data_IF_503353924180
#
_entry.id   IF_503353924180
#
_cell.length_a   1.000
_cell.length_b   1.000
_cell.length_c   1.000
_cell.angle_alpha   90.00
_cell.angle_beta   90.00
_cell.angle_gamma   90.00
#
_symmetry.space_group_name_H-M   'P 1'
#
loop_
_entity.id
_entity.type
_entity.pdbx_description
1 polymer ?
#
# COMPACT_ATOMS: atom_id res chain seq x y z
N UNK A 1 -26.01 -6.79 14.12
CA UNK A 1 -24.87 -6.55 14.83
C UNK A 1 -24.19 -7.28 15.56
N UNK A 2 -24.57 -7.65 17.05
CA UNK A 2 -23.78 -8.22 18.41
C UNK A 2 -24.38 -9.55 17.56
N UNK A 3 -25.18 -9.85 17.61
CA UNK A 3 -25.27 -11.37 17.70
C UNK A 3 -23.79 -11.72 16.51
N UNK A 4 -24.06 -11.32 15.46
CA UNK A 4 -22.37 -11.57 14.68
C UNK A 4 -21.37 -11.49 15.48
N UNK A 5 -21.13 -10.50 16.62
CA UNK A 5 -19.71 -10.03 17.18
C UNK A 5 -19.86 -11.28 17.89
N UNK A 6 -20.55 -11.91 18.43
CA UNK A 6 -20.77 -13.24 19.57
C UNK A 6 -20.25 -14.51 19.03
N UNK A 7 -20.58 -14.43 17.68
CA UNK A 7 -20.65 -15.64 16.65
C UNK A 7 -18.30 -15.25 16.41
N UNK A 8 -18.11 -13.96 16.43
CA UNK A 8 -16.90 -13.73 15.67
C UNK A 8 -15.98 -14.04 17.00
N UNK A 9 -16.67 -13.79 18.21
CA UNK A 9 -15.48 -14.14 19.31
C UNK A 9 -14.90 -15.70 19.38
N UNK A 10 -16.42 -16.46 18.77
CA UNK A 10 -16.55 -17.86 19.00
C UNK A 10 -15.71 -18.66 17.89
N UNK A 11 -15.51 -17.74 16.53
CA UNK A 11 -14.85 -18.28 15.51
C UNK A 11 -13.62 -17.75 15.86
N UNK A 12 -13.05 -16.89 16.40
CA UNK A 12 -11.48 -16.50 16.64
C UNK A 12 -11.06 -16.98 17.84
N UNK A 13 -11.58 -18.09 19.02
CA UNK A 13 -11.33 -18.91 19.66
C UNK A 13 -11.17 -20.53 18.81
N UNK A 14 -11.82 -20.26 17.81
CA UNK A 14 -10.77 -21.40 17.13
C UNK A 14 -10.32 -21.66 16.33
N UNK A 15 -10.34 -20.10 15.50
CA UNK A 15 -9.33 -19.71 14.82
C UNK A 15 -7.78 -19.86 15.57
N UNK A 16 -7.54 -19.58 16.96
CA UNK A 16 -6.46 -19.51 17.55
C UNK A 16 -6.28 -20.87 17.91
N UNK A 17 -7.30 -21.85 18.59
CA UNK A 17 -6.54 -23.09 18.75
C UNK A 17 -5.96 -24.09 17.86
N UNK A 18 -6.57 -23.54 16.20
CA UNK A 18 -5.78 -24.39 15.43
C UNK A 18 -5.23 -23.45 14.75
N UNK A 19 -4.10 -22.70 15.38
CA UNK A 19 -3.38 -21.58 14.44
C UNK A 19 -3.30 -21.14 13.19
N UNK A 20 -4.94 -20.82 12.76
CA UNK A 20 -5.05 -20.71 11.42
C UNK A 20 -5.23 -18.61 11.66
N UNK A 21 -4.53 -17.55 10.65
CA UNK A 21 -4.55 -16.65 10.61
C UNK A 21 -6.16 -15.63 11.02
N UNK A 22 -5.92 -14.34 11.41
CA UNK A 22 -7.74 -13.80 11.81
C UNK A 22 -7.76 -13.26 10.46
N UNK A 23 -6.96 -12.23 10.05
CA UNK A 23 -6.93 -11.71 8.85
C UNK A 23 -6.78 -12.82 7.53
N UNK A 24 -7.74 -13.06 6.62
CA UNK A 24 -7.79 -13.90 5.56
C UNK A 24 -8.03 -12.91 4.09
N UNK A 25 -7.19 -12.28 3.68
CA UNK A 25 -7.65 -11.40 2.09
C UNK A 25 -8.32 -12.15 1.32
N UNK A 26 -8.49 -13.33 0.89
CA UNK A 26 -9.10 -14.24 0.30
C UNK A 26 -10.76 -14.06 0.34
N UNK A 27 -11.04 -14.09 2.37
CA UNK A 27 -12.21 -14.50 3.14
C UNK A 27 -12.79 -12.89 2.71
N UNK A 28 -11.70 -11.80 3.00
CA UNK A 28 -12.62 -10.57 2.91
C UNK A 28 -12.82 -10.36 1.20
N UNK A 29 -12.04 -10.91 0.68
CA UNK A 29 -12.96 -10.21 -0.77
C UNK A 29 -14.18 -11.69 -1.18
N UNK A 30 -14.10 -12.12 -1.07
CA UNK A 30 -15.62 -13.82 -0.79
C UNK A 30 -16.63 -12.44 -0.04
N UNK A 31 -16.63 -12.23 1.51
CA UNK A 31 -17.58 -10.70 1.91
C UNK A 31 -17.84 -9.84 1.14
N UNK A 32 -17.03 -9.27 0.73
CA UNK A 32 -17.36 -8.00 -0.15
C UNK A 32 -17.97 -8.24 -1.30
N UNK A 33 -17.61 -9.05 -2.12
CA UNK A 33 -18.38 -9.45 -3.64
C UNK A 33 -19.71 -10.19 -3.25
N UNK A 34 -19.64 -10.86 -1.85
CA UNK A 34 -21.11 -11.03 -1.64
C UNK A 34 -22.08 -10.30 -1.38
N UNK A 35 -21.67 -9.61 -0.43
CA UNK A 35 -22.23 -8.58 -0.11
C UNK A 35 -22.88 -6.91 -1.64
N UNK A 36 -21.91 -7.13 -2.14
CA UNK A 36 -22.20 -6.09 -3.21
C UNK A 36 -22.97 -6.49 -4.26
N UNK A 37 -22.82 -8.00 -4.84
CA UNK A 37 -23.34 -8.94 -5.55
C UNK A 37 -25.14 -8.66 -4.86
N UNK A 38 -25.60 -9.09 -3.99
CA UNK A 38 -26.48 -9.09 -3.41
C UNK A 38 -27.51 -7.92 -3.55
N UNK A 39 -26.79 -6.75 -3.67
CA UNK A 39 -27.43 -5.22 -3.19
C UNK A 39 -27.97 -4.99 -4.54
N UNK A 40 -29.61 -4.89 -4.12
CA UNK A 40 -30.82 -4.47 -4.85
C UNK A 40 -31.65 -3.15 -4.40
N UNK A 41 -30.79 -2.47 -3.69
CA UNK A 41 -31.21 -1.38 -2.85
C UNK A 41 -30.75 0.03 -3.20
N UNK A 42 -31.25 1.05 -3.04
CA UNK A 42 -30.43 2.01 -3.65
C UNK A 42 -29.22 3.00 -3.21
N UNK A 43 -28.69 1.80 -1.97
CA UNK A 43 -27.37 2.16 -1.44
C UNK A 43 -26.00 1.82 -2.27
N UNK A 44 -24.96 2.87 -2.30
CA UNK A 44 -24.27 2.36 -3.46
C UNK A 44 -23.63 1.40 -3.20
N UNK A 45 -22.86 0.58 -4.07
CA UNK A 45 -21.91 -0.79 -3.58
C UNK A 45 -20.52 0.37 -2.72
N UNK A 46 -20.09 1.44 -3.13
CA UNK A 46 -19.22 1.77 -2.30
C UNK A 46 -19.46 1.73 -0.89
N UNK A 47 -20.37 2.64 -0.66
CA UNK A 47 -20.87 2.19 0.99
C UNK A 47 -20.89 1.31 1.70
N UNK A 48 -21.69 0.25 1.05
CA UNK A 48 -21.47 -0.80 1.82
C UNK A 48 -20.48 -1.67 1.93
N UNK A 49 -19.83 -1.72 0.71
CA UNK A 49 -17.82 -2.06 1.42
C UNK A 49 -17.21 -1.48 2.39
N UNK A 50 -17.52 -0.11 2.64
CA UNK A 50 -16.72 0.58 3.67
C UNK A 50 -17.26 0.10 4.88
N UNK A 51 -18.89 0.40 5.34
CA UNK A 51 -19.81 -0.48 6.31
C UNK A 51 -18.71 -2.02 6.85
N UNK A 52 -19.44 -2.37 5.74
CA UNK A 52 -18.37 -4.24 5.90
C UNK A 52 -17.03 -4.13 5.71
N UNK A 53 -16.18 -3.20 5.99
CA UNK A 53 -14.88 -2.98 6.07
C UNK A 53 -14.76 -2.49 7.44
N UNK A 54 -15.21 -1.68 7.90
CA UNK A 54 -15.36 -1.66 9.62
C UNK A 54 -15.86 -2.30 10.11
N UNK A 55 -17.33 -3.03 9.95
CA UNK A 55 -17.52 -4.44 10.96
C UNK A 55 -16.42 -5.46 10.70
N UNK A 56 -15.63 -5.69 9.54
CA UNK A 56 -14.32 -7.05 9.47
C UNK A 56 -13.59 -6.08 10.59
N UNK A 57 -13.41 -4.49 10.30
CA UNK A 57 -12.07 -4.12 11.67
C UNK A 57 -12.57 -4.64 12.73
N UNK A 58 -13.71 -4.35 13.29
CA UNK A 58 -14.09 -4.32 14.46
C UNK A 58 -14.06 -5.44 14.91
N UNK A 59 -14.33 -6.88 13.95
CA UNK A 59 -14.19 -8.07 13.97
C UNK A 59 -12.73 -8.32 14.30
N UNK A 60 -11.58 -8.02 13.55
CA UNK A 60 -10.25 -8.65 14.14
C UNK A 60 -10.35 -7.73 15.25
N UNK A 61 -10.27 -7.12 16.28
CA UNK A 61 -10.13 -6.49 17.00
C UNK A 61 -10.57 -7.49 18.59
N UNK A 62 -12.26 -7.95 17.94
CA UNK A 62 -12.53 -9.28 19.19
C UNK A 62 -11.95 -10.54 18.41
N UNK A 63 -11.47 -10.67 17.68
CA UNK A 63 -10.97 -12.42 17.58
C UNK A 63 -9.24 -12.15 18.38
N UNK A 64 -8.44 -11.10 17.55
CA UNK A 64 -6.99 -10.89 18.52
C UNK A 64 -7.20 -9.18 17.72
N UNK A 65 -6.81 -8.31 18.82
CA UNK A 65 -6.10 -7.36 18.40
C UNK A 65 -4.85 -7.26 17.26
N UNK A 66 -4.86 -6.52 16.32
CA UNK A 66 -3.99 -6.81 15.03
C UNK A 66 -3.29 -5.64 15.15
N UNK A 67 -1.80 -5.44 15.05
CA UNK A 67 -0.98 -4.38 14.88
C UNK A 67 -0.59 -4.59 13.34
N UNK A 68 -0.48 -3.44 12.13
CA UNK A 68 -0.16 -2.71 11.12
C UNK A 68 0.59 -2.08 10.99
N UNK A 69 2.00 -2.51 10.49
CA UNK A 69 3.31 -2.19 10.41
C UNK A 69 2.49 -0.86 9.43
N UNK A 70 3.08 0.54 8.88
CA UNK A 70 3.55 0.94 7.39
C UNK A 70 4.57 2.39 7.57
N UNK A 71 4.67 2.66 6.46
CA UNK A 71 5.69 3.78 6.17
C UNK A 71 5.29 5.16 6.69
N UNK A 72 5.91 5.55 7.69
CA UNK A 72 5.23 7.02 8.45
C UNK A 72 5.85 8.10 7.80
N UNK A 73 5.37 9.21 8.36
CA UNK A 73 5.00 9.19 9.35
C UNK A 73 2.97 8.86 9.17
N UNK A 74 2.49 9.49 10.42
CA UNK A 74 0.75 9.11 10.25
C UNK A 74 0.34 10.38 9.59
N UNK A 75 -0.60 9.85 8.70
CA UNK A 75 -1.56 11.21 7.77
C UNK A 75 -0.52 10.57 6.44
N UNK A 76 0.87 9.79 6.05
CA UNK A 76 1.03 9.54 5.01
C UNK A 76 0.21 8.68 4.01
N UNK A 77 0.21 8.90 2.34
CA UNK A 77 -0.43 7.77 1.96
C UNK A 77 -0.41 6.40 2.40
N UNK A 78 0.38 5.87 2.48
CA UNK A 78 0.57 4.36 3.36
C UNK A 78 0.16 4.07 4.66
N UNK A 79 -0.31 5.44 5.50
CA UNK A 79 -1.37 5.70 6.30
C UNK A 79 -2.57 5.20 5.96
N UNK A 80 -3.07 6.44 4.73
CA UNK A 80 -4.14 6.21 4.33
C UNK A 80 -4.45 5.20 3.64
N UNK A 81 -4.01 4.09 3.08
CA UNK A 81 -3.83 2.69 2.23
C UNK A 81 -4.06 1.48 3.20
N UNK A 82 -3.19 1.90 4.81
CA UNK A 82 -3.51 0.67 5.75
C UNK A 82 -4.85 0.98 6.29
N UNK A 83 -5.39 2.30 6.62
CA UNK A 83 -6.58 2.76 7.51
C UNK A 83 -7.68 2.44 6.52
N UNK A 84 -7.80 2.49 4.95
CA UNK A 84 -8.84 2.35 4.21
C UNK A 84 -8.82 0.90 3.86
N UNK A 85 -7.92 -0.20 4.31
CA UNK A 85 -7.68 -1.63 3.78
C UNK A 85 -8.06 -2.16 5.31
N UNK A 86 -7.71 -1.96 6.32
CA UNK A 86 -7.85 -2.91 7.27
C UNK A 86 -8.80 -1.93 8.22
N UNK A 87 -9.46 -0.56 8.02
CA UNK A 87 -10.20 0.07 8.91
C UNK A 87 -9.53 0.36 9.80
N UNK A 88 -10.54 1.06 11.11
CA UNK A 88 -10.32 2.18 12.16
C UNK A 88 -9.97 0.95 13.80
N UNK A 89 -10.39 -0.26 13.51
CA UNK A 89 -10.45 -1.01 14.58
C UNK A 89 -8.71 -1.40 14.76
N UNK A 90 -8.27 -1.48 13.84
CA UNK A 90 -6.95 -2.09 14.66
C UNK A 90 -5.98 -1.24 14.71
N UNK A 91 -4.92 -1.70 15.61
CA UNK A 91 -3.46 -0.70 15.91
C UNK A 91 -2.75 0.01 14.67
N UNK A 92 -2.18 1.26 14.48
CA UNK A 92 -1.11 1.26 13.44
C UNK A 92 -0.19 1.71 13.89
N UNK A 93 1.30 1.06 13.01
CA UNK A 93 2.13 1.82 14.12
C UNK A 93 3.15 2.41 12.75
N UNK A 94 3.62 3.25 12.96
CA UNK A 94 4.46 3.88 11.93
C UNK A 94 5.64 3.84 11.93
N UNK A 95 6.67 3.35 11.25
CA UNK A 95 7.76 3.30 10.85
C UNK A 95 8.86 3.84 10.28
N UNK A 96 9.84 4.30 10.31
CA UNK A 96 10.45 5.91 9.62
C UNK A 96 10.87 5.21 8.42
N UNK A 97 11.11 4.04 7.99
CA UNK A 97 11.51 3.16 6.47
C UNK A 97 11.13 2.11 6.60
N UNK A 98 11.01 1.74 4.36
CA UNK A 98 10.28 0.33 4.08
C UNK A 98 10.96 -0.62 4.64
N UNK A 99 12.51 -0.63 4.99
CA UNK A 99 13.28 -1.96 5.92
C UNK A 99 12.84 -2.18 7.50
N UNK A 100 12.36 -0.92 8.02
CA UNK A 100 11.84 -1.17 9.74
C UNK A 100 10.53 -2.00 9.28
N UNK A 101 9.32 -1.21 8.42
CA UNK A 101 8.49 -2.17 8.40
C UNK A 101 9.19 -3.95 8.06
N UNK A 102 9.65 -3.95 7.21
CA UNK A 102 9.94 -5.70 6.81
C UNK A 102 10.65 -6.21 8.53
N UNK A 103 11.35 -5.13 8.88
CA UNK A 103 11.92 -5.87 10.62
C UNK A 103 11.00 -5.88 11.68
N UNK A 104 10.05 -5.50 11.78
CA UNK A 104 8.94 -5.24 12.81
C UNK A 104 8.40 -6.36 12.61
N UNK A 105 8.13 -7.30 11.22
CA UNK A 105 7.10 -8.08 10.61
C UNK A 105 7.63 -9.26 11.11
N UNK A 106 8.95 -9.25 11.11
CA UNK A 106 9.86 -10.76 11.07
C UNK A 106 9.95 -11.19 12.15
N UNK A 107 9.89 -9.61 13.23
CA UNK A 107 10.40 -9.72 14.87
C UNK A 107 8.97 -9.95 15.40
N UNK A 108 7.66 -10.16 14.58
CA UNK A 108 6.80 -10.52 15.71
C UNK A 108 5.77 -9.13 16.14
N UNK A 109 6.66 -8.15 16.05
CA UNK A 109 5.77 -6.99 16.85
C UNK A 109 4.87 -6.24 16.11
N UNK A 110 4.69 -6.47 15.08
CA UNK A 110 3.51 -6.37 14.34
C UNK A 110 3.37 -7.63 13.27
N UNK A 111 1.94 -7.80 13.05
CA UNK A 111 1.21 -9.26 12.43
C UNK A 111 1.34 -8.65 10.82
N UNK A 112 0.91 -7.31 10.00
CA UNK A 112 1.12 -7.33 9.15
C UNK A 112 2.03 -5.82 8.83
N UNK A 113 2.64 -5.64 7.67
CA UNK A 113 2.94 -5.01 6.81
C UNK A 113 2.75 -4.36 5.88
N UNK A 114 2.66 -2.98 5.55
CA UNK A 114 1.77 -2.33 4.35
C UNK A 114 3.28 -1.62 3.57
N UNK A 115 3.27 -2.05 2.70
CA UNK A 115 4.80 -1.35 2.38
C UNK A 115 4.54 -0.58 0.66
N UNK A 116 4.46 0.54 0.01
CA UNK A 116 4.49 0.99 -1.44
C UNK A 116 5.54 0.00 -2.37
N UNK A 117 4.98 -0.80 -3.48
CA UNK A 117 5.65 -1.04 -4.52
C UNK A 117 5.88 -0.27 -5.37
N UNK A 118 5.03 0.20 -5.94
CA UNK A 118 4.71 0.70 -7.28
C UNK A 118 3.97 2.19 -7.88
N UNK A 119 4.28 3.08 -8.05
CA UNK A 119 3.22 3.80 -8.65
C UNK A 119 3.16 4.26 -9.82
N UNK A 120 1.64 4.63 -10.21
CA UNK A 120 1.36 4.81 -11.89
C UNK A 120 2.34 5.57 -12.43
N UNK A 121 2.35 6.90 -11.77
CA UNK A 121 3.31 8.35 -12.14
C UNK A 121 5.02 7.80 -12.08
N UNK A 122 5.58 7.18 -11.22
CA UNK A 122 6.58 7.27 -10.37
C UNK A 122 7.42 5.83 -10.67
N UNK A 123 6.65 4.77 -10.92
CA UNK A 123 6.96 3.53 -11.05
C UNK A 123 7.46 2.91 -10.04
N UNK A 124 8.35 1.72 -9.97
CA UNK A 124 8.63 0.77 -8.90
C UNK A 124 9.35 1.52 -7.49
N UNK A 125 9.17 1.38 -6.46
CA UNK A 125 9.65 1.51 -5.28
C UNK A 125 10.72 1.02 -5.18
N UNK A 126 11.94 1.10 -4.86
CA UNK A 126 13.11 0.76 -5.08
C UNK A 126 13.70 0.28 -3.34
N UNK A 127 13.25 0.92 -2.45
CA UNK A 127 13.57 0.32 -1.33
C UNK A 127 12.64 -0.59 -0.60
N UNK A 128 11.52 -0.94 -1.30
CA UNK A 128 10.67 -2.34 -1.26
C UNK A 128 11.58 -3.70 -1.46
N UNK A 129 11.81 -3.04 -2.73
CA UNK A 129 13.05 -4.07 -3.76
C UNK A 129 13.53 -4.93 -3.18
N UNK A 130 15.09 -3.90 -2.50
CA UNK A 130 15.55 -4.25 -1.47
C UNK A 130 15.98 -4.60 -0.48
N UNK A 131 14.47 -4.20 0.28
CA UNK A 131 13.95 -4.98 1.66
C UNK A 131 13.93 -6.50 1.25
N UNK A 132 13.06 -6.80 0.15
CA UNK A 132 13.13 -8.14 -0.17
C UNK A 132 14.00 -8.73 -0.37
N UNK A 133 15.01 -8.21 -1.52
CA UNK A 133 16.35 -9.08 -1.46
C UNK A 133 16.82 -9.36 -0.16
N UNK A 134 16.61 -9.01 1.06
CA UNK A 134 17.45 -9.10 2.46
C UNK A 134 16.42 -10.23 3.18
N UNK A 135 15.12 -10.11 2.91
CA UNK A 135 13.90 -10.67 3.92
C UNK A 135 13.34 -11.85 3.13
N UNK A 136 13.33 -11.94 1.79
CA UNK A 136 12.65 -12.80 1.35
C UNK A 136 12.29 -14.24 2.14
N UNK A 137 12.97 -14.71 2.04
CA UNK A 137 12.96 -15.95 3.72
C UNK A 137 11.81 -15.65 4.81
N UNK A 138 11.90 -14.84 5.25
CA UNK A 138 11.00 -14.71 6.45
C UNK A 138 9.94 -14.18 6.29
N UNK A 139 9.57 -13.06 5.44
CA UNK A 139 8.54 -12.48 4.95
C UNK A 139 8.25 -12.74 3.62
N UNK A 140 6.66 -12.32 3.07
CA UNK A 140 5.45 -13.15 1.99
C UNK A 140 4.77 -12.43 1.66
N UNK A 141 4.74 -11.59 0.63
CA UNK A 141 3.64 -10.80 -0.04
C UNK A 141 2.29 -11.60 0.67
N UNK A 142 1.35 -11.37 1.14
CA UNK A 142 0.02 -11.49 1.67
C UNK A 142 -1.26 -11.36 0.59
N UNK A 143 -0.82 -9.90 0.29
CA UNK A 143 -2.37 -9.43 -0.07
C UNK A 143 -1.34 -8.23 -1.23
N UNK A 144 -2.26 -7.31 -2.12
CA UNK A 144 -2.03 -6.06 -2.61
C UNK A 144 -3.09 -5.15 -2.30
N UNK A 145 -2.54 -3.92 -2.31
CA UNK A 145 -3.61 -2.89 -2.09
C UNK A 145 -3.24 -1.77 -2.98
N UNK A 146 -4.23 -0.88 -3.76
CA UNK A 146 -4.47 -0.12 -4.93
C UNK A 146 -4.78 1.13 -3.95
N UNK A 147 -4.03 2.05 -4.10
CA UNK A 147 -4.99 3.71 -3.77
C UNK A 147 -4.75 4.78 -4.65
N UNK A 148 -6.27 5.09 -4.88
CA UNK A 148 -5.93 6.46 -5.35
C UNK A 148 -5.48 7.62 -4.55
N UNK A 149 -4.21 8.00 -5.64
CA UNK A 149 -3.97 9.06 -4.54
C UNK A 149 -3.96 10.75 -5.26
N UNK A 150 -4.76 10.97 -4.20
CA UNK A 150 -5.59 12.41 -5.02
C UNK A 150 -4.37 13.64 -3.25
N UNK A 151 -3.90 14.79 -3.90
CA UNK A 151 -3.74 15.42 -3.37
C UNK A 151 -4.17 17.05 -2.90
N UNK A 152 -4.44 16.92 -1.91
CA UNK A 152 -5.31 17.96 -1.58
C UNK A 152 -4.60 19.51 -0.88
N UNK A 153 -5.42 20.62 -1.25
CA UNK A 153 -4.90 22.02 -0.16
C UNK A 153 -5.53 22.11 1.01
N UNK A 154 -4.50 21.94 2.05
CA UNK A 154 -4.22 21.81 3.36
C UNK A 154 -3.99 23.31 3.77
N UNK A 155 -5.19 24.37 4.99
CA UNK A 155 -4.87 24.99 5.87
C UNK A 155 -5.99 25.60 6.89
N UNK A 156 -5.65 26.20 7.87
CA UNK A 156 -6.36 26.72 8.39
C UNK A 156 -6.93 28.42 8.08
N UNK A 157 -6.56 29.04 7.14
CA UNK A 157 -6.43 29.94 6.85
C UNK A 157 -7.31 30.03 5.24
N UNK A 158 -7.95 31.11 5.29
CA UNK A 158 -8.78 31.37 3.87
C UNK A 158 -8.26 31.34 3.09
N UNK A 159 -8.29 30.60 1.30
CA UNK A 159 -7.41 30.73 0.49
C UNK A 159 -6.70 31.66 -0.11
N UNK A 160 -7.37 33.28 0.32
CA UNK A 160 -6.49 34.02 -0.42
C UNK A 160 -5.48 34.37 0.58
N UNK A 161 -5.47 34.23 1.88
CA UNK A 161 -4.72 34.35 2.87
C UNK A 161 -3.42 33.31 2.70
N UNK A 162 -3.15 32.33 1.87
CA UNK A 162 -2.15 31.53 1.59
C UNK A 162 -0.85 32.30 0.93
N UNK A 163 -0.27 32.02 1.38
CA UNK A 163 1.16 33.16 1.19
C UNK A 163 2.49 31.83 0.80
N UNK A 164 2.23 31.10 1.81
CA UNK A 164 3.75 29.56 1.57
C UNK A 164 2.74 28.17 1.55
N UNK A 165 3.63 27.38 0.75
CA UNK A 165 2.90 25.92 0.52
C UNK A 165 4.08 25.08 0.56
N UNK A 166 3.69 24.09 2.05
CA UNK A 166 4.78 22.90 2.34
C UNK A 166 4.48 21.82 1.61
N UNK A 167 5.18 21.17 0.94
CA UNK A 167 5.28 19.95 0.14
C UNK A 167 6.34 19.21 -0.59
N UNK A 168 6.05 17.68 -0.57
CA UNK A 168 7.20 17.51 -1.64
C UNK A 168 7.66 17.23 -2.51
N UNK A 169 8.51 17.61 -3.18
CA UNK A 169 8.90 17.95 -4.44
C UNK A 169 8.65 17.50 -5.76
N UNK A 170 8.09 16.24 -5.56
CA UNK A 170 7.00 15.62 -6.45
C UNK A 170 5.71 15.81 -6.79
N UNK A 171 5.64 16.15 -5.51
CA UNK A 171 3.92 16.57 -5.23
C UNK A 171 3.55 18.12 -6.11
N UNK A 172 4.80 19.02 -5.84
CA UNK A 172 4.79 20.27 -6.33
C UNK A 172 4.93 19.91 -7.82
N UNK A 173 5.50 18.95 -8.53
CA UNK A 173 5.69 18.80 -9.78
C UNK A 173 4.20 17.89 -10.28
N UNK A 174 3.46 16.88 -9.51
CA UNK A 174 2.02 16.63 -9.88
C UNK A 174 1.12 17.64 -9.90
N UNK A 175 1.15 18.79 -9.15
CA UNK A 175 0.22 19.49 -8.92
C UNK A 175 0.27 21.19 -9.72
N UNK A 176 1.35 21.31 -10.68
CA UNK A 176 2.38 22.11 -11.11
C UNK A 176 1.46 22.89 -11.74
N UNK A 177 0.50 22.68 -12.80
CA UNK A 177 -0.44 23.49 -13.46
C UNK A 177 -1.54 23.97 -12.54
N UNK A 178 -1.74 23.58 -11.63
CA UNK A 178 -3.26 24.11 -11.04
C UNK A 178 -2.39 25.14 -9.56
N UNK A 179 -1.09 24.88 -9.77
CA UNK A 179 -0.31 25.62 -8.36
C UNK A 179 -0.14 26.85 -9.47
N UNK A 180 0.21 26.83 -10.48
CA UNK A 180 1.06 28.10 -11.29
C UNK A 180 -0.45 28.79 -11.56
N UNK A 181 -1.81 28.37 -11.76
CA UNK A 181 -2.71 29.04 -12.13
C UNK A 181 -3.75 29.68 -10.57
N UNK A 182 -3.46 28.87 -10.11
CA UNK A 182 -4.36 29.68 -8.37
C UNK A 182 -3.47 30.18 -7.38
N UNK A 183 -2.00 29.97 -7.35
CA UNK A 183 -1.67 30.36 -6.73
C UNK A 183 -0.01 30.43 -6.92
N UNK A 184 0.04 31.78 -7.90
CA UNK A 184 1.13 31.94 -8.56
C UNK A 184 2.37 33.18 -8.01
N UNK A 185 1.93 33.18 -6.57
CA UNK A 185 2.91 34.54 -5.67
C UNK A 185 3.26 33.54 -4.70
N UNK A 186 2.68 32.41 -4.31
CA UNK A 186 3.01 31.47 -3.02
C UNK A 186 4.42 31.23 -3.13
N UNK A 187 4.78 31.06 -2.18
CA UNK A 187 6.14 30.27 -1.84
C UNK A 187 6.21 29.04 -1.34
N UNK A 188 6.91 27.95 -2.30
CA UNK A 188 6.56 26.60 -2.53
C UNK A 188 7.70 26.37 -1.51
N UNK A 189 7.71 25.33 -0.42
CA UNK A 189 8.68 24.98 0.83
C UNK A 189 8.56 23.62 0.65
N UNK A 190 9.81 22.78 0.00
CA UNK A 190 10.20 21.64 -0.07
C UNK A 190 10.05 21.11 1.36
N UNK A 191 9.18 19.49 1.74
CA UNK A 191 9.31 18.97 2.65
C UNK A 191 10.06 17.11 2.56
N UNK A 192 10.17 16.80 3.69
CA UNK A 192 10.79 15.40 3.69
C UNK A 192 9.91 14.29 3.05
N UNK A 193 8.42 15.13 3.53
CA UNK A 193 7.18 13.97 2.91
C UNK A 193 6.11 15.27 3.27
N UNK A 194 5.08 14.50 2.38
CA UNK A 194 3.79 15.16 2.47
C UNK A 194 3.15 15.36 3.84
N UNK A 195 3.21 14.68 4.53
CA UNK A 195 2.64 14.35 6.00
C UNK A 195 3.51 15.72 6.91
N UNK A 196 4.88 15.10 7.10
CA UNK A 196 5.49 16.11 7.86
C UNK A 196 5.47 17.79 7.16
N UNK A 197 4.89 18.03 5.58
CA UNK A 197 4.49 18.99 5.28
C UNK A 197 3.74 19.65 6.08
N UNK A 198 2.18 18.70 6.31
CA UNK A 198 1.22 19.11 7.06
C UNK A 198 0.82 19.42 8.09
N UNK A 199 2.18 18.56 8.94
CA UNK A 199 2.37 18.94 10.37
C UNK A 199 3.15 20.33 10.66
N UNK A 200 3.95 20.99 9.43
CA UNK A 200 4.72 22.37 9.95
C UNK A 200 4.05 23.09 9.40
N UNK A 201 3.14 23.10 8.04
CA UNK A 201 1.81 24.05 8.48
C UNK A 201 1.10 24.45 9.19
N UNK A 202 0.39 23.17 9.85
CA UNK A 202 0.12 23.16 10.72
C UNK A 202 0.36 24.32 12.28
N UNK A 203 1.64 23.62 12.35
CA UNK A 203 2.44 24.31 13.53
C UNK A 203 2.68 25.69 13.48
N UNK A 204 2.88 26.66 12.18
CA UNK A 204 3.24 27.45 11.60
C UNK A 204 2.04 28.33 11.95
N UNK A 205 0.60 27.80 11.71
CA UNK A 205 -0.66 28.28 11.83
C UNK A 205 -1.10 28.51 13.30
N UNK A 206 -0.55 27.60 13.98
CA UNK A 206 -0.65 27.60 15.73
C UNK A 206 -0.01 28.77 16.12
N UNK A 207 0.89 28.89 15.73
CA UNK A 207 2.04 29.58 16.19
C UNK A 207 1.49 31.40 15.58
N UNK A 208 1.64 31.52 14.95
CA UNK A 208 0.81 32.76 14.25
C UNK A 208 -0.53 33.16 14.96
N UNK A 209 -1.11 32.36 15.04
CA UNK A 209 -2.34 32.62 16.12
C UNK A 209 -1.61 33.08 17.44
N UNK A 210 -0.89 32.19 18.28
CA UNK A 210 -0.60 32.71 19.73
C UNK A 210 0.18 34.21 19.69
N UNK A 211 0.72 34.97 18.51
CA UNK A 211 1.08 35.84 18.59
C UNK A 211 0.01 37.06 17.56
N UNK A 212 -1.25 36.41 17.53
CA UNK A 212 -2.39 37.70 16.59
C UNK A 212 -2.04 38.18 15.31
N UNK A 213 -1.09 36.74 14.75
CA UNK A 213 -0.82 37.08 13.07
C UNK A 213 -1.54 36.29 12.08
N UNK A 214 -2.10 36.71 11.11
CA UNK A 214 -2.95 35.97 10.46
C UNK A 214 -2.21 34.85 9.77
N UNK A 215 -2.87 33.25 9.85
CA UNK A 215 -2.10 32.51 9.62
C UNK A 215 -1.93 32.47 7.87
N UNK A 216 -0.93 32.05 7.19
CA UNK A 216 -0.63 32.45 5.77
C UNK A 216 -0.47 31.03 5.23
N UNK A 217 0.52 29.78 5.66
CA UNK A 217 1.06 28.68 5.78
C UNK A 217 0.06 27.49 5.07
N UNK A 218 0.12 26.48 4.05
CA UNK A 218 -0.92 25.94 3.47
C UNK A 218 0.19 24.75 3.26
N UNK A 219 -0.38 23.42 3.19
CA UNK A 219 0.34 21.71 2.92
C UNK A 219 -0.09 20.95 1.66
N UNK A 220 -0.05 20.65 0.79
CA UNK A 220 -0.41 19.70 0.21
C UNK A 220 0.06 18.12 0.53
N UNK A 221 -1.45 17.47 0.70
CA UNK A 221 -1.39 16.34 1.48
C UNK A 221 -2.33 15.24 0.97
N UNK A 222 -2.51 14.39 2.00
CA UNK A 222 -3.96 13.77 1.94
C UNK A 222 -5.10 14.16 2.78
N UNK A 223 -6.20 13.83 2.78
CA UNK A 223 -7.48 13.76 3.29
C UNK A 223 -7.31 13.46 5.25
N UNK A 224 -6.40 12.62 5.02
CA UNK A 224 -6.30 12.08 6.30
C UNK A 224 -4.93 13.01 7.17
N UNK A 225 -4.06 13.01 6.46
CA UNK A 225 -2.97 14.54 7.30
C UNK A 225 -4.35 15.50 7.88
N UNK A 226 -5.05 15.95 6.50
CA UNK A 226 -5.93 17.09 7.55
C UNK A 226 -6.98 16.84 8.59
N UNK A 227 -7.38 15.82 8.72
CA UNK A 227 -7.91 15.14 10.11
C UNK A 227 -6.78 14.86 11.36
N UNK A 228 -5.97 14.67 11.27
CA UNK A 228 -4.49 14.39 12.16
C UNK A 228 -4.28 15.37 12.67
N UNK A 229 -4.11 16.36 12.01
CA UNK A 229 -3.76 17.41 12.13
C UNK A 229 -4.31 18.88 12.12
N UNK A 230 -5.45 18.71 12.44
CA UNK A 230 -6.49 19.85 12.29
C UNK A 230 -6.85 20.38 11.81
N UNK A 231 -6.55 20.38 10.19
CA UNK A 231 -6.18 21.48 8.69
C UNK A 231 -7.36 21.16 7.96
N UNK A 232 -7.77 22.28 7.56
CA UNK A 232 -8.99 22.15 6.49
C UNK A 232 -9.19 21.97 5.20
N UNK A 233 -9.25 20.79 4.33
CA UNK A 233 -9.28 21.14 3.38
C UNK A 233 -9.88 21.94 2.17
N UNK A 234 -9.11 22.83 1.85
CA UNK A 234 -9.71 23.78 1.05
C UNK A 234 -10.00 23.68 -0.67
N UNK A 235 -8.93 22.72 -1.26
CA UNK A 235 -9.15 22.13 -2.39
C UNK A 235 -8.73 20.63 -2.29
N UNK A 236 -9.69 19.65 -3.06
CA UNK A 236 -9.41 18.16 -2.80
C UNK A 236 -8.85 17.86 -4.36
N UNK A 237 -8.78 16.80 -5.04
CA UNK A 237 -7.70 16.85 -6.32
C UNK A 237 -7.02 17.69 -7.11
N UNK A 238 -6.13 18.35 -6.23
CA UNK A 238 -5.60 19.26 -7.36
C UNK A 238 -4.18 18.90 -8.06
N UNK A 239 -3.97 17.54 -8.07
CA UNK A 239 -3.23 16.87 -9.06
C UNK A 239 -3.46 17.19 -10.37
N UNK A 240 -2.56 17.54 -11.19
CA UNK A 240 -2.29 17.75 -12.72
C UNK A 240 -3.21 16.17 -13.62
N UNK A 241 -2.74 14.91 -12.59
CA UNK A 241 -2.80 13.52 -13.52
C UNK A 241 -4.04 13.18 -12.33
N UNK A 242 -5.03 13.12 -13.31
CA UNK A 242 -6.23 11.94 -11.72
C UNK A 242 -6.17 10.63 -11.60
N UNK A 243 -4.97 10.10 -12.31
CA UNK A 243 -4.77 8.69 -12.72
C UNK A 243 -3.63 8.09 -11.83
N UNK A 244 -3.55 8.57 -10.83
CA UNK A 244 -2.19 8.77 -9.92
C UNK A 244 -2.73 7.46 -8.71
N UNK A 245 -2.33 5.95 -9.04
CA UNK A 245 -2.74 4.86 -8.42
C UNK A 245 -1.68 4.38 -7.84
N UNK A 246 -1.40 4.30 -6.52
CA UNK A 246 -0.38 3.54 -5.60
C UNK A 246 -0.59 2.26 -5.33
N UNK A 247 0.20 1.03 -5.60
CA UNK A 247 0.45 0.19 -5.16
C UNK A 247 0.93 -0.39 -4.28
N UNK A 248 0.46 -1.23 -2.96
CA UNK A 248 0.93 -1.71 -1.98
C UNK A 248 0.91 -2.84 -1.85
N UNK A 249 2.26 -3.42 -1.37
CA UNK A 249 1.89 -5.27 -0.52
C UNK A 249 1.72 -5.23 1.13
N UNK A 250 0.78 -5.79 1.31
CA UNK A 250 0.50 -6.47 2.82
C UNK A 250 1.58 -7.47 2.51
N UNK A 251 2.39 -7.26 3.43
CA UNK A 251 3.70 -8.81 4.02
C UNK A 251 2.99 -8.99 5.37
N UNK A 252 3.96 -10.70 5.31
CA UNK A 252 3.61 -11.51 6.45
C UNK A 252 4.73 -12.33 6.76
N UNK A 253 4.64 -12.98 7.75
CA UNK A 253 5.44 -14.27 8.21
C UNK A 253 4.89 -15.28 7.68
N UNK A 254 3.65 -15.09 7.42
CA UNK A 254 2.53 -16.28 7.19
C UNK A 254 2.43 -16.10 5.28
N UNK A 255 1.99 -17.05 4.75
CA UNK A 255 1.75 -17.40 3.28
C UNK A 255 0.00 -17.06 3.37
N UNK A 256 -0.39 -16.25 2.18
CA UNK A 256 -1.53 -16.28 2.17
C UNK A 256 -2.06 -17.48 1.24
N UNK A 257 -3.67 -18.01 1.51
CA UNK A 257 -4.28 -18.92 0.91
C UNK A 257 -4.90 -18.82 -0.35
N UNK A 258 -4.72 -19.75 -1.29
CA UNK A 258 -5.59 -19.88 -2.60
C UNK A 258 -7.15 -19.23 -2.36
N UNK A 259 -7.31 -18.35 -3.52
CA UNK A 259 -8.30 -17.27 -4.18
C UNK A 259 -9.10 -17.66 -4.94
N UNK A 260 -8.74 -18.25 -6.08
CA UNK A 260 -8.71 -18.63 -7.46
C UNK A 260 -8.63 -17.70 -8.71
N UNK A 261 -8.21 -16.22 -8.12
CA UNK A 261 -7.83 -15.12 -8.41
C UNK A 261 -6.70 -14.53 -7.76
N UNK A 262 -5.89 -15.50 -8.38
CA UNK A 262 -4.28 -14.71 -7.74
C UNK A 262 -3.52 -14.32 -8.44
N UNK A 263 -2.11 -13.76 -7.76
CA UNK A 263 -1.12 -13.39 -8.42
C UNK A 263 -0.04 -14.25 -7.66
N UNK A 264 1.17 -14.41 -8.86
CA UNK A 264 2.50 -15.01 -7.83
C UNK A 264 3.71 -14.05 -7.95
N UNK A 265 4.47 -13.24 -6.93
CA UNK A 265 5.26 -12.47 -7.13
C UNK A 265 6.54 -13.10 -6.99
N UNK A 266 7.78 -13.58 -7.83
CA UNK A 266 8.39 -14.31 -7.94
C UNK A 266 9.76 -13.07 -8.12
N UNK A 267 11.37 -13.48 -7.56
CA UNK A 267 12.25 -12.81 -7.29
C UNK A 267 13.02 -13.50 -7.91
N UNK A 268 14.27 -13.58 -9.38
CA UNK A 268 15.20 -14.20 -9.71
C UNK A 268 16.12 -13.84 -10.51
N UNK A 269 17.41 -14.19 -9.97
CA UNK A 269 18.70 -13.82 -10.75
C UNK A 269 18.85 -14.88 -11.69
N UNK A 270 19.79 -14.14 -13.04
CA UNK A 270 19.84 -14.98 -14.43
C UNK A 270 22.01 -14.55 -14.21
N UNK A 271 22.18 -15.51 -15.23
CA UNK A 271 23.75 -15.24 -15.67
C UNK A 271 23.72 -13.88 -16.76
N UNK A 272 24.78 -13.29 -16.80
CA UNK A 272 25.25 -12.11 -17.65
C UNK A 272 25.30 -12.51 -18.89
N UNK A 273 24.21 -13.13 -19.88
CA UNK A 273 24.69 -13.43 -20.86
C UNK A 273 23.37 -12.94 -22.19
N UNK A 274 23.45 -13.11 -23.24
CA UNK A 274 22.88 -12.90 -23.95
C UNK A 274 21.54 -14.13 -24.13
N UNK A 275 20.01 -13.50 -23.85
CA UNK A 275 18.92 -14.21 -23.90
C UNK A 275 18.39 -14.32 -22.61
N UNK A 276 19.39 -14.64 -21.52
CA UNK A 276 18.96 -15.37 -20.49
C UNK A 276 17.70 -14.95 -19.70
N UNK A 277 17.77 -13.74 -19.50
CA UNK A 277 16.29 -13.24 -18.94
C UNK A 277 15.35 -13.49 -20.18
N UNK A 278 15.50 -13.70 -21.43
CA UNK A 278 14.19 -13.94 -22.28
C UNK A 278 13.93 -15.43 -22.29
N UNK A 279 14.75 -16.55 -21.84
CA UNK A 279 14.78 -17.51 -21.40
C UNK A 279 13.74 -17.89 -20.36
N UNK A 280 14.28 -17.14 -19.34
CA UNK A 280 13.19 -17.44 -18.25
C UNK A 280 11.87 -16.42 -18.69
N UNK A 281 11.30 -15.85 -19.53
CA UNK A 281 10.66 -14.94 -19.60
C UNK A 281 9.57 -15.91 -20.85
N UNK A 282 10.62 -16.39 -21.55
CA UNK A 282 9.58 -17.57 -22.55
C UNK A 282 9.28 -18.73 -21.54
N UNK A 283 9.81 -19.04 -20.44
CA UNK A 283 8.92 -20.30 -20.02
C UNK A 283 7.28 -20.24 -19.78
N UNK A 284 7.21 -18.99 -18.64
CA UNK A 284 6.18 -18.46 -18.26
C UNK A 284 5.09 -18.30 -19.49
N UNK A 285 5.69 -17.75 -20.57
CA UNK A 285 4.98 -17.44 -21.91
C UNK A 285 4.09 -19.14 -22.14
N UNK A 286 5.44 -20.42 -22.39
CA UNK A 286 4.50 -20.96 -23.14
C UNK A 286 3.90 -22.46 -22.49
N UNK A 287 3.66 -21.62 -21.19
CA UNK A 287 1.98 -22.21 -20.29
C UNK A 287 1.27 -21.15 -19.97
N UNK A 288 1.26 -20.18 -20.69
CA UNK A 288 0.27 -19.42 -21.09
C UNK A 288 0.04 -18.67 -19.76
N UNK A 289 1.08 -18.18 -19.14
CA UNK A 289 1.33 -17.32 -17.71
C UNK A 289 1.21 -15.86 -18.16
N UNK A 290 0.21 -14.84 -18.02
CA UNK A 290 0.59 -13.46 -17.98
C UNK A 290 1.45 -13.03 -17.27
N UNK A 291 2.34 -12.08 -17.48
CA UNK A 291 3.51 -11.13 -16.08
C UNK A 291 2.65 -9.84 -16.71
N UNK A 292 2.58 -9.44 -15.35
CA UNK A 292 1.91 -8.11 -14.94
C UNK A 292 2.73 -7.04 -14.53
N UNK A 293 3.87 -7.31 -13.78
CA UNK A 293 4.91 -6.46 -13.35
C UNK A 293 6.26 -7.38 -14.06
N UNK A 294 6.99 -6.41 -13.87
CA UNK A 294 8.27 -6.51 -14.13
C UNK A 294 9.09 -5.18 -13.77
N UNK A 295 10.41 -5.52 -12.84
CA UNK A 295 11.74 -4.66 -12.49
C UNK A 295 12.71 -5.56 -11.86
N UNK A 296 14.21 -4.66 -12.12
CA UNK A 296 15.15 -5.17 -11.49
C UNK A 296 16.31 -4.25 -10.24
N UNK A 297 16.60 -5.07 -9.59
CA UNK A 297 17.41 -4.41 -8.82
C UNK A 297 18.86 -4.77 -9.14
N UNK A 298 20.42 -4.11 -9.09
CA UNK A 298 21.64 -4.77 -8.96
C UNK A 298 21.33 -5.59 -7.96
N UNK A 299 22.10 -6.97 -8.23
CA UNK A 299 22.02 -8.14 -7.00
C UNK A 299 22.89 -7.60 -5.73
N UNK A 300 24.10 -6.59 -5.47
CA UNK A 300 24.79 -6.28 -4.51
C UNK A 300 26.03 -7.28 -3.90
N UNK A 301 25.83 -8.50 -4.90
CA UNK A 301 26.60 -9.46 -4.89
C UNK A 301 28.12 -9.40 -5.77
N UNK A 302 27.47 -9.01 -7.03
CA UNK A 302 28.66 -8.89 -8.19
C UNK A 302 28.30 -7.70 -8.73
N UNK A 303 29.52 -6.81 -9.60
CA UNK A 303 29.05 -5.88 -10.37
C UNK A 303 28.28 -6.21 -11.67
N UNK A 304 27.53 -5.40 -12.20
CA UNK A 304 26.72 -5.79 -13.58
C UNK A 304 25.77 -7.31 -13.09
N UNK A 305 25.59 -7.76 -12.00
CA UNK A 305 24.27 -8.76 -11.97
C UNK A 305 23.01 -8.20 -11.59
N UNK A 306 22.15 -8.85 -12.10
CA UNK A 306 20.77 -8.07 -11.28
C UNK A 306 19.56 -9.43 -11.08
N UNK A 307 19.23 -8.81 -9.87
CA UNK A 307 17.65 -9.60 -9.68
C UNK A 307 16.38 -8.92 -10.20
N UNK A 308 16.14 -9.73 -10.93
CA UNK A 308 14.24 -9.01 -11.66
C UNK A 308 13.48 -9.77 -10.17
N UNK A 309 12.15 -8.52 -10.63
CA UNK A 309 11.25 -9.24 -9.91
C UNK A 309 10.22 -9.47 -10.64
N UNK A 310 9.29 -10.10 -10.96
CA UNK A 310 8.52 -10.24 -11.77
C UNK A 310 6.89 -10.75 -10.42
N UNK A 311 5.23 -10.22 -11.42
CA UNK A 311 4.34 -10.40 -11.17
C UNK A 311 3.83 -11.24 -11.85
N UNK A 312 3.24 -12.98 -11.62
CA UNK A 312 3.04 -13.89 -12.45
C UNK A 312 1.34 -13.44 -12.42
N UNK A 313 0.31 -14.20 -13.24
CA UNK A 313 -0.99 -14.28 -12.78
C UNK A 313 -1.47 -15.95 -12.53
N UNK A 314 -1.99 -16.42 -11.85
CA UNK A 314 -2.60 -17.55 -10.67
C UNK A 314 -1.73 -17.84 -9.57
N UNK A 315 -1.73 -18.79 -8.94
CA UNK A 315 -1.66 -19.01 -7.74
C UNK A 315 -0.45 -19.72 -7.61
N UNK A 316 0.69 -20.06 -6.86
CA UNK A 316 2.25 -21.29 -7.24
C UNK A 316 1.91 -22.47 -7.20
N UNK A 317 0.60 -22.86 -6.41
CA UNK A 317 -0.25 -24.41 -6.30
C UNK A 317 -0.80 -24.85 -7.57
N UNK A 318 -1.36 -23.66 -8.44
CA UNK A 318 -1.62 -24.22 -9.60
C UNK A 318 -0.94 -25.25 -10.60
N UNK A 319 -1.63 -25.80 -11.36
CA UNK A 319 -0.53 -27.05 -11.81
C UNK A 319 0.59 -26.35 -13.35
N UNK A 320 0.03 -25.23 -13.64
CA UNK A 320 0.72 -24.65 -14.68
C UNK A 320 1.60 -23.12 -14.15
N UNK A 321 1.60 -22.61 -13.08
CA UNK A 321 2.11 -21.25 -12.46
C UNK A 321 3.39 -22.66 -11.49
N UNK A 322 3.17 -23.60 -10.96
CA UNK A 322 3.82 -24.78 -10.52
C UNK A 322 4.99 -25.24 -11.51
N UNK A 323 4.85 -25.20 -12.49
CA UNK A 323 5.77 -26.32 -13.34
C UNK A 323 6.44 -24.99 -14.22
N UNK A 324 5.55 -23.62 -14.49
CA UNK A 324 6.79 -22.73 -14.89
C UNK A 324 7.70 -22.16 -13.52
N UNK A 325 7.19 -22.18 -12.57
CA UNK A 325 8.60 -21.96 -11.62
C UNK A 325 9.43 -22.96 -11.36
N UNK A 326 9.24 -23.96 -11.52
CA UNK A 326 10.57 -25.16 -11.56
C UNK A 326 11.24 -25.48 -12.90
N UNK A 327 10.51 -24.82 -13.86
CA UNK A 327 11.69 -24.99 -15.30
C UNK A 327 11.81 -23.65 -15.65
N UNK A 328 11.66 -22.23 -14.84
CA UNK A 328 12.36 -20.72 -14.86
C UNK A 328 13.59 -21.17 -13.74
N UNK A 329 13.39 -22.21 -12.55
CA UNK A 329 14.60 -22.37 -12.21
C UNK A 329 15.69 -23.09 -12.43
N UNK A 330 15.39 -23.57 -13.40
CA UNK A 330 16.55 -24.24 -14.44
C UNK A 330 17.42 -23.18 -15.21
N UNK A 331 17.02 -22.10 -14.92
CA UNK A 331 17.30 -20.59 -16.02
C UNK A 331 18.09 -20.16 -15.42
N UNK A 332 17.70 -19.93 -13.95
CA UNK A 332 18.66 -19.32 -12.95
C UNK A 332 19.16 -19.67 -12.06
N UNK A 333 20.04 -18.63 -11.54
CA UNK A 333 20.95 -18.97 -10.62
C UNK A 333 20.39 -18.78 -9.29
N UNK A 334 19.58 -17.94 -8.95
CA UNK A 334 18.42 -18.63 -8.10
C UNK A 334 16.50 -17.70 -8.17
N UNK A 335 16.07 -18.49 -7.82
CA UNK A 335 14.24 -18.34 -8.39
C UNK A 335 13.88 -18.14 -6.75
N UNK A 336 13.06 -16.82 -5.94
CA UNK A 336 12.19 -17.27 -4.90
C UNK A 336 11.06 -16.57 -5.08
N UNK A 337 10.01 -17.25 -4.31
CA UNK A 337 8.69 -17.20 -4.42
C UNK A 337 8.32 -16.09 -3.65
N UNK A 338 8.07 -14.73 -3.70
CA UNK A 338 7.70 -14.30 -2.43
C UNK A 338 6.54 -13.99 -1.86
N UNK A 339 5.33 -14.11 -2.74
CA UNK A 339 4.03 -15.14 -2.11
C UNK A 339 3.05 -14.95 -3.77
N UNK A 340 2.11 -16.10 -2.95
CA UNK A 340 0.90 -16.10 -3.61
C UNK A 340 -0.13 -15.28 -2.97
N UNK A 341 -0.55 -14.79 -3.40
CA UNK A 341 -1.63 -13.81 -2.86
C UNK A 341 -3.50 -13.73 -3.91
N UNK A 342 -4.75 -13.46 -3.53
CA UNK A 342 -5.61 -12.43 -3.83
C UNK A 342 -5.11 -11.36 -4.87
N UNK A 343 -5.68 -11.18 -6.23
CA UNK A 343 -5.33 -10.31 -6.93
C UNK A 343 -6.34 -9.29 -6.72
N UNK A 344 -5.58 -7.59 -6.18
CA UNK A 344 -6.55 -6.49 -5.90
C UNK A 344 -7.47 -6.55 -7.14
N UNK A 345 -9.21 -6.88 -6.57
CA UNK A 345 -9.92 -5.90 -7.84
C UNK A 345 -10.57 -4.68 -7.65
N UNK A 346 -10.22 -3.96 -6.39
CA UNK A 346 -10.73 -2.46 -5.91
C UNK A 346 -9.46 -1.37 -6.13
N UNK A 347 -9.70 -0.47 -6.32
CA UNK A 347 -8.82 0.65 -6.27
C UNK A 347 -9.42 1.54 -5.16
N UNK A 348 -9.29 1.65 -3.83
CA UNK A 348 -9.57 2.18 -2.46
C UNK A 348 -9.29 3.42 -2.89
#
# INVERSE_FOLDING_TARGET
LNDRAKLVVEVGRLKRAAGMPIYAPHREQEVLDKVTSQNDGPLPNRSLEGVYRELMSGSFQLQQPLRIGFLGPPGSFSHLAAVRHFGTSVAFEDLHEIEGVFTEVVRGHVNYGLVPIENSTGGGIVETLDAFLKHHRDVHVYSEVQLEVHHCMLAQCEPKQVRRIHSKPEVFSQCRHWLATQYPQAQLIPAASSSRAVMTAAEECAKAREIGAEPGSAAIGSELAAQLYGLKVLFAKIEDNPNNVTRFFVISRTRAQRSGDDKTSIMFATADKPGALVSVLQVFHGHGINLTHIDKRPSGKQNWAYTFFIDAAGHREDPAVSSAIREAATHCHELHVLGSYPRSKRVL
#
